data_IF_687778980469
#
_entry.id   IF_687778980469
#
_cell.length_a   1.000
_cell.length_b   1.000
_cell.length_c   1.000
_cell.angle_alpha   90.00
_cell.angle_beta   90.00
_cell.angle_gamma   90.00
#
_symmetry.space_group_name_H-M   'P 1'
#
loop_
_entity.id
_entity.type
_entity.pdbx_description
1 polymer ?
#
# COMPACT_ATOMS: atom_id res chain seq x y z
N UNK A 1 21.42 -15.96 27.35
CA UNK A 1 21.13 -15.46 25.93
C UNK A 1 22.18 -14.22 26.03
N UNK A 2 22.73 -13.68 24.61
CA UNK A 2 23.50 -12.76 24.67
C UNK A 2 23.27 -11.67 24.72
N UNK A 3 23.38 -10.79 25.51
CA UNK A 3 23.99 -9.56 25.88
C UNK A 3 24.92 -8.57 25.17
N UNK A 4 25.05 -8.19 23.50
CA UNK A 4 26.32 -8.40 22.95
C UNK A 4 25.28 -7.19 21.46
N UNK A 5 24.82 -5.36 22.63
CA UNK A 5 24.87 -4.38 21.53
C UNK A 5 25.58 -3.30 21.25
N UNK A 6 26.02 -3.58 20.44
CA UNK A 6 27.64 -2.83 20.32
C UNK A 6 27.29 -0.91 21.05
N UNK A 7 28.41 -0.66 21.27
CA UNK A 7 28.23 1.24 22.20
C UNK A 7 28.10 2.02 21.08
N UNK A 8 26.85 2.28 21.39
CA UNK A 8 25.55 3.26 21.71
C UNK A 8 25.28 3.74 23.11
N UNK A 9 26.19 4.57 23.65
CA UNK A 9 25.32 5.01 24.56
C UNK A 9 23.82 5.51 24.05
N UNK A 10 22.67 5.15 25.45
CA UNK A 10 21.03 5.37 24.74
C UNK A 10 21.45 6.89 25.18
N UNK A 11 21.00 7.55 23.88
CA UNK A 11 21.28 9.48 23.28
C UNK A 11 19.84 9.90 24.33
N UNK A 12 19.28 9.09 25.51
CA UNK A 12 17.98 9.28 26.60
C UNK A 12 17.79 8.95 27.25
N UNK A 13 17.44 9.32 28.68
CA UNK A 13 17.74 8.19 29.86
C UNK A 13 16.10 7.51 29.99
N UNK A 14 15.28 7.72 29.04
CA UNK A 14 14.24 6.98 28.95
C UNK A 14 14.13 5.46 28.28
N UNK A 15 14.06 4.76 29.52
CA UNK A 15 13.90 3.10 29.73
C UNK A 15 12.69 2.59 29.13
N UNK A 16 12.68 2.35 28.15
CA UNK A 16 11.34 2.00 27.59
C UNK A 16 10.82 0.43 27.78
N UNK A 17 9.75 -0.17 28.80
CA UNK A 17 9.11 -1.14 29.15
C UNK A 17 8.14 -1.90 27.89
N UNK A 18 8.43 -2.95 27.74
CA UNK A 18 7.41 -3.62 26.67
C UNK A 18 5.75 -3.66 27.07
N UNK A 19 5.17 -2.98 26.59
CA UNK A 19 3.46 -3.36 27.23
C UNK A 19 3.21 -4.24 26.63
N UNK A 20 2.09 -4.81 27.15
CA UNK A 20 1.62 -6.08 26.94
C UNK A 20 -0.18 -5.62 26.39
N UNK A 21 -0.94 -5.89 25.94
CA UNK A 21 -2.91 -5.85 25.33
C UNK A 21 -3.13 -6.80 24.92
N UNK A 22 -3.93 -7.12 25.87
CA UNK A 22 -4.83 -8.40 25.59
C UNK A 22 -5.58 -8.02 23.86
N UNK A 23 -5.55 -9.71 23.72
CA UNK A 23 -6.54 -9.15 22.41
C UNK A 23 -6.94 -10.63 22.29
N UNK A 24 -8.69 -10.46 21.17
CA UNK A 24 -8.91 -12.03 20.68
C UNK A 24 -7.70 -13.07 20.24
N UNK A 25 -7.63 -14.13 20.83
CA UNK A 25 -7.01 -15.16 20.09
C UNK A 25 -7.15 -15.70 18.54
N UNK A 26 -6.34 -15.55 17.52
CA UNK A 26 -6.53 -16.32 16.52
C UNK A 26 -6.18 -17.27 16.50
N UNK A 27 -7.12 -18.13 15.87
CA UNK A 27 -6.98 -19.34 15.50
C UNK A 27 -6.59 -20.44 14.34
N UNK A 28 -6.55 -19.49 13.54
CA UNK A 28 -5.76 -20.36 12.06
C UNK A 28 -4.38 -19.38 11.97
N UNK A 29 -3.76 -20.35 10.56
CA UNK A 29 -2.35 -19.62 10.22
C UNK A 29 -2.53 -18.09 9.71
N UNK A 30 -3.74 -17.79 9.29
CA UNK A 30 -3.58 -16.52 8.13
C UNK A 30 -4.26 -15.79 8.19
N UNK A 31 -5.02 -15.06 9.22
CA UNK A 31 -5.65 -14.06 9.55
C UNK A 31 -4.88 -13.18 10.19
N UNK A 32 -3.77 -12.84 10.45
CA UNK A 32 -2.83 -12.23 11.71
C UNK A 32 -2.60 -11.06 10.78
N UNK A 33 -2.60 -10.66 9.94
CA UNK A 33 -2.47 -9.51 8.76
C UNK A 33 -3.63 -8.53 8.88
N UNK A 34 -5.14 -9.18 9.10
CA UNK A 34 -6.27 -8.63 9.40
C UNK A 34 -6.24 -8.35 10.28
N UNK A 35 -5.71 -9.34 11.72
CA UNK A 35 -5.70 -8.89 13.20
C UNK A 35 -4.84 -7.65 13.61
N UNK A 36 -3.89 -7.78 13.18
CA UNK A 36 -2.46 -6.45 12.84
C UNK A 36 -3.65 -5.10 12.46
N UNK A 37 -3.80 -5.28 11.64
CA UNK A 37 -4.64 -3.98 10.36
C UNK A 37 -5.92 -3.83 11.50
N UNK A 38 -6.88 -4.59 11.90
CA UNK A 38 -7.70 -4.00 13.14
C UNK A 38 -7.10 -3.42 14.52
N UNK A 39 -6.29 -3.82 14.98
CA UNK A 39 -5.67 -3.30 15.99
C UNK A 39 -4.79 -1.94 16.43
N UNK A 40 -4.10 -1.68 14.97
CA UNK A 40 -3.77 -0.21 14.45
C UNK A 40 -4.58 0.30 14.08
N UNK A 41 -5.85 -0.24 13.74
CA UNK A 41 -6.89 0.75 13.30
C UNK A 41 -7.80 1.53 14.79
N UNK A 42 -8.08 0.65 15.82
CA UNK A 42 -8.46 0.61 16.60
C UNK A 42 -7.81 1.94 17.65
N UNK A 43 -6.19 1.39 17.73
CA UNK A 43 -5.07 2.58 18.04
C UNK A 43 -5.26 3.61 17.98
N UNK A 44 -5.66 3.71 16.63
CA UNK A 44 -5.21 5.24 15.88
C UNK A 44 -6.50 5.71 16.11
N UNK A 45 -7.79 4.90 16.14
CA UNK A 45 -9.12 5.85 16.44
C UNK A 45 -9.48 6.38 18.13
N UNK A 46 -8.95 5.77 18.81
CA UNK A 46 -9.06 5.77 20.41
C UNK A 46 -8.28 6.84 20.63
N UNK A 47 -6.95 7.06 20.12
CA UNK A 47 -5.51 7.89 20.25
C UNK A 47 -6.34 8.99 21.04
N UNK A 48 -5.85 9.65 22.11
CA UNK A 48 -4.74 9.31 22.92
C UNK A 48 -4.80 8.41 24.06
N UNK A 49 -6.31 7.86 23.69
CA UNK A 49 -6.73 6.25 24.91
C UNK A 49 -6.39 4.85 24.44
N UNK A 50 -4.94 4.57 24.68
CA UNK A 50 -4.48 3.24 24.32
C UNK A 50 -5.56 2.65 24.89
N UNK A 51 -5.95 1.46 23.44
CA UNK A 51 -7.09 0.74 24.08
C UNK A 51 -6.73 -0.71 25.35
N UNK A 52 -7.50 -0.65 26.15
CA UNK A 52 -6.91 -2.01 26.86
C UNK A 52 -6.76 -3.35 26.62
N UNK A 53 -7.85 -3.55 25.60
CA UNK A 53 -8.03 -4.58 25.29
C UNK A 53 -8.58 -4.46 23.87
N UNK A 54 -8.03 -5.70 23.06
CA UNK A 54 -8.74 -5.44 21.43
C UNK A 54 -9.44 -6.65 21.20
N UNK A 55 -10.51 -6.41 21.22
CA UNK A 55 -11.79 -7.65 20.63
C UNK A 55 -11.84 -7.35 18.65
N UNK A 56 -11.41 -8.62 18.82
CA UNK A 56 -11.34 -8.54 17.18
C UNK A 56 -12.37 -9.85 16.77
N UNK A 57 -13.18 -9.76 15.50
CA UNK A 57 -14.27 -10.53 15.29
C UNK A 57 -13.55 -12.03 14.86
N UNK A 58 -14.03 -12.59 14.63
CA UNK A 58 -13.69 -14.30 14.75
C UNK A 58 -13.10 -14.87 13.09
N UNK A 59 -12.28 -15.70 12.66
CA UNK A 59 -11.45 -16.00 11.23
C UNK A 59 -12.51 -16.10 10.04
N UNK A 60 -14.08 -16.19 10.65
CA UNK A 60 -14.08 -16.67 9.50
C UNK A 60 -14.71 -15.00 8.86
N UNK A 61 -14.79 -13.85 9.52
CA UNK A 61 -15.05 -13.00 9.04
C UNK A 61 -13.70 -11.83 9.16
N UNK A 62 -12.76 -12.72 8.79
CA UNK A 62 -11.33 -12.09 8.28
C UNK A 62 -11.22 -11.67 6.83
N UNK A 63 -11.96 -12.59 5.95
CA UNK A 63 -12.43 -12.29 4.78
C UNK A 63 -13.29 -11.05 4.36
N UNK A 64 -14.18 -10.79 5.14
CA UNK A 64 -14.83 -9.73 4.64
C UNK A 64 -14.01 -8.20 5.57
N UNK A 65 -13.20 -8.86 6.39
CA UNK A 65 -12.29 -7.72 6.95
C UNK A 65 -11.32 -7.25 5.66
N UNK A 66 -11.13 -8.17 4.97
CA UNK A 66 -10.13 -7.89 3.61
C UNK A 66 -10.40 -7.34 2.55
N UNK A 67 -11.49 -7.92 2.57
CA UNK A 67 -12.58 -7.22 1.18
C UNK A 67 -12.68 -5.78 1.69
N UNK A 68 -13.17 -5.65 2.84
CA UNK A 68 -13.80 -4.09 3.27
C UNK A 68 -12.48 -3.20 3.48
N UNK A 69 -11.32 -3.93 3.57
CA UNK A 69 -9.93 -3.16 4.04
C UNK A 69 -9.52 -2.75 2.45
N UNK A 70 -9.67 -3.33 1.24
CA UNK A 70 -9.10 -3.37 0.16
C UNK A 70 -10.37 -2.11 -0.29
N UNK A 71 -11.17 -2.31 -0.30
CA UNK A 71 -12.44 -1.23 -0.75
C UNK A 71 -12.44 0.09 0.08
N UNK A 72 -12.12 0.23 0.86
CA UNK A 72 -11.15 1.38 1.65
C UNK A 72 -10.59 2.39 1.34
N UNK A 73 -9.20 1.14 0.81
CA UNK A 73 -8.02 2.02 0.18
C UNK A 73 -8.31 2.00 -0.92
N UNK A 74 -9.68 1.13 -1.60
CA UNK A 74 -8.92 1.96 -2.95
C UNK A 74 -10.65 3.20 -3.49
N UNK A 75 -11.02 3.44 -2.41
CA UNK A 75 -12.00 4.03 -2.51
C UNK A 75 -11.14 5.52 -2.43
N UNK A 76 -10.14 5.72 -1.16
CA UNK A 76 -9.30 6.69 -0.42
C UNK A 76 -7.88 7.02 -1.93
N UNK A 77 -7.79 5.70 -3.03
CA UNK A 77 -7.11 5.94 -3.75
C UNK A 77 -6.81 7.17 -5.03
N UNK A 78 -5.92 7.84 -5.33
CA UNK A 78 -6.27 8.49 -6.43
C UNK A 78 -6.27 8.05 -7.94
N UNK A 79 -7.10 8.46 -8.86
CA UNK A 79 -6.57 7.84 -9.94
C UNK A 79 -5.42 7.48 -10.80
N UNK A 80 -6.00 6.88 -11.29
CA UNK A 80 -4.00 6.37 -12.04
C UNK A 80 -4.19 6.98 -13.38
N UNK A 81 -5.57 7.51 -13.83
CA UNK A 81 -5.79 7.74 -15.78
C UNK A 81 -5.12 8.53 -15.94
N UNK A 82 -4.65 9.85 -15.18
CA UNK A 82 -3.24 10.74 -15.38
C UNK A 82 -2.18 10.16 -15.64
N UNK A 83 -1.94 8.69 -14.62
CA UNK A 83 -0.76 8.77 -14.86
C UNK A 83 0.02 7.50 -15.81
N UNK A 84 1.26 7.56 -15.75
CA UNK A 84 1.68 6.01 -17.02
C UNK A 84 1.96 5.15 -15.68
N UNK A 85 1.21 4.14 -16.20
CA UNK A 85 1.02 2.75 -14.92
C UNK A 85 2.27 2.12 -15.01
N UNK A 86 3.33 2.48 -15.51
CA UNK A 86 4.61 2.00 -15.55
C UNK A 86 6.03 2.77 -14.30
N UNK A 87 5.92 4.06 -14.72
CA UNK A 87 6.53 5.39 -14.47
C UNK A 87 5.99 6.02 -13.42
N UNK A 88 4.42 6.07 -13.18
CA UNK A 88 3.62 7.36 -12.72
C UNK A 88 3.73 8.25 -12.36
N UNK A 89 4.31 8.92 -13.55
CA UNK A 89 4.44 10.27 -14.32
C UNK A 89 3.45 10.37 -15.02
N UNK A 90 2.96 11.80 -15.41
CA UNK A 90 1.65 12.42 -15.88
C UNK A 90 2.34 12.60 -17.36
N UNK A 91 3.33 13.97 -17.44
CA UNK A 91 3.52 14.11 -18.56
C UNK A 91 5.31 14.08 -18.39
N UNK A 92 5.99 13.48 -19.17
CA UNK A 92 7.34 13.46 -19.94
C UNK A 92 7.38 15.18 -20.12
N UNK A 93 8.96 15.12 -19.66
CA UNK A 93 9.53 16.45 -19.78
C UNK A 93 9.35 16.94 -21.40
N UNK A 94 9.03 18.34 -22.15
CA UNK A 94 8.68 18.60 -23.12
C UNK A 94 9.54 18.38 -24.44
N UNK A 95 10.61 18.32 -23.73
CA UNK A 95 12.14 17.66 -24.30
C UNK A 95 12.43 16.37 -25.17
N UNK A 96 11.29 15.45 -25.05
CA UNK A 96 10.82 14.39 -25.20
C UNK A 96 10.37 14.10 -26.16
N UNK A 97 10.95 14.01 -27.56
CA UNK A 97 9.83 14.12 -28.48
C UNK A 97 8.99 13.28 -29.02
N UNK A 98 8.77 11.94 -28.03
CA UNK A 98 7.97 10.95 -28.06
C UNK A 98 7.25 10.69 -26.61
N UNK A 99 6.52 11.87 -26.17
CA UNK A 99 5.94 11.68 -25.29
C UNK A 99 4.01 11.45 -25.36
N UNK A 100 4.17 9.92 -26.28
CA UNK A 100 2.81 9.51 -26.77
C UNK A 100 2.76 8.71 -25.72
N UNK A 101 1.48 8.69 -25.45
CA UNK A 101 0.82 7.64 -24.46
C UNK A 101 0.13 6.82 -25.25
N UNK A 102 -0.32 5.74 -24.88
CA UNK A 102 -1.16 4.52 -25.17
C UNK A 102 -2.08 3.70 -24.18
N UNK A 103 -2.85 3.46 -24.60
CA UNK A 103 -3.82 2.37 -23.27
C UNK A 103 -3.77 0.99 -23.81
N UNK A 104 -3.62 0.24 -22.87
CA UNK A 104 -3.53 -1.17 -23.46
C UNK A 104 -5.39 -1.61 -23.29
N UNK A 105 -5.96 -1.70 -24.39
CA UNK A 105 -7.42 -2.00 -24.46
C UNK A 105 -8.28 -3.43 -23.57
N UNK A 106 -6.73 -4.52 -23.07
CA UNK A 106 -7.68 -5.35 -22.26
C UNK A 106 -7.56 -5.10 -20.78
N UNK A 107 -6.97 -4.55 -20.26
CA UNK A 107 -6.88 -3.47 -19.02
C UNK A 107 -7.02 -2.22 -19.01
N UNK A 108 -7.51 -1.39 -19.77
CA UNK A 108 -7.49 0.20 -19.91
C UNK A 108 -6.53 1.02 -19.32
N UNK A 109 -5.50 0.03 -19.10
CA UNK A 109 -3.86 1.26 -18.19
C UNK A 109 -3.18 2.09 -19.69
N UNK A 110 -2.95 3.10 -18.80
CA UNK A 110 -1.96 4.06 -19.86
C UNK A 110 -0.68 4.21 -19.45
N UNK A 111 -0.17 4.21 -20.48
CA UNK A 111 1.38 3.82 -20.56
C UNK A 111 2.24 5.15 -21.57
N UNK A 112 3.13 5.71 -21.33
CA UNK A 112 4.23 6.32 -22.27
C UNK A 112 5.06 5.13 -23.01
N UNK A 113 4.70 5.72 -24.22
CA UNK A 113 5.25 4.13 -25.53
C UNK A 113 7.23 4.36 -24.97
N UNK A 114 7.65 5.61 -24.58
CA UNK A 114 8.78 5.17 -24.38
C UNK A 114 9.37 4.33 -22.79
N UNK A 115 8.27 4.21 -21.90
CA UNK A 115 8.07 3.25 -20.93
C UNK A 115 8.06 1.75 -21.37
N UNK A 116 7.24 1.71 -22.37
CA UNK A 116 7.41 0.63 -22.96
C UNK A 116 8.52 -0.23 -24.27
N UNK A 117 9.32 1.01 -24.20
CA UNK A 117 10.60 0.65 -25.02
C UNK A 117 9.76 0.60 -26.55
N UNK A 118 8.89 1.37 -26.65
CA UNK A 118 8.19 1.64 -27.97
C UNK A 118 8.93 2.41 -28.81
N UNK A 119 9.65 2.26 -30.15
CA UNK A 119 10.40 3.39 -31.18
C UNK A 119 9.18 3.36 -31.94
N UNK A 120 9.59 4.77 -32.80
CA UNK A 120 8.70 5.20 -33.78
C UNK A 120 8.50 4.68 -35.03
N UNK A 121 8.75 3.41 -35.04
CA UNK A 121 8.50 2.60 -36.01
C UNK A 121 7.23 1.74 -35.71
N UNK A 122 6.88 1.61 -34.48
CA UNK A 122 5.93 0.89 -33.64
C UNK A 122 4.74 1.81 -33.25
N UNK A 123 5.43 3.01 -33.42
CA UNK A 123 4.46 4.06 -32.73
C UNK A 123 3.17 3.86 -33.88
N UNK A 124 1.52 3.59 -33.70
CA UNK A 124 0.61 3.53 -34.32
C UNK A 124 0.51 4.77 -35.22
N UNK A 125 0.35 5.29 -36.58
CA UNK A 125 0.05 6.56 -37.26
C UNK A 125 -1.03 7.15 -36.64
N UNK A 126 -1.23 8.65 -35.95
CA UNK A 126 -2.38 8.95 -35.06
C UNK A 126 -3.32 9.36 -36.76
N UNK A 127 -4.56 8.55 -37.08
CA UNK A 127 -5.42 8.68 -38.09
C UNK A 127 -5.10 7.40 -39.45
N UNK A 128 -5.62 6.30 -39.07
CA UNK A 128 -5.53 5.81 -40.11
C UNK A 128 -6.61 5.42 -40.40
N UNK A 129 -8.22 5.87 -40.87
CA UNK A 129 -9.60 5.67 -41.13
C UNK A 129 -9.99 3.81 -40.78
#
# INVERSE_FOLDING_TARGET
MRRNRLGKEDWVSIKWQPGKITHTFQKDATSCGAFVMQMAKMTVKEFPKIPKTFHIKSSQQCLHLRRDMAEEILRGSVSKDDFCSFCGIEDLPTTAVHAVWIQCETCGRWFHTQCLGMTAARIPKENTP
#
